data_IF_145490605914
#
_entry.id   IF_145490605914
#
_cell.length_a   1.000
_cell.length_b   1.000
_cell.length_c   1.000
_cell.angle_alpha   90.00
_cell.angle_beta   90.00
_cell.angle_gamma   90.00
#
_symmetry.space_group_name_H-M   'P 1'
#
loop_
_entity.id
_entity.type
_entity.pdbx_description
1 polymer ?
#
# COMPACT_ATOMS: atom_id res chain seq x y z
N UNK A 1 25.93 -19.07 -39.63
CA UNK A 1 25.96 -17.74 -40.03
C UNK A 1 24.24 -17.72 -40.17
N UNK A 2 23.34 -18.83 -40.62
CA UNK A 2 21.99 -18.50 -40.55
C UNK A 2 20.63 -18.22 -39.25
N UNK A 3 21.20 -18.79 -38.49
CA UNK A 3 20.94 -18.90 -36.75
C UNK A 3 21.16 -16.93 -36.69
N UNK A 4 22.29 -16.84 -36.65
CA UNK A 4 22.95 -15.31 -36.11
C UNK A 4 22.13 -14.01 -36.57
N UNK A 5 21.79 -14.70 -38.04
CA UNK A 5 20.93 -13.40 -38.77
C UNK A 5 19.79 -13.62 -38.56
N UNK A 6 18.69 -14.20 -37.77
CA UNK A 6 17.82 -14.41 -37.59
C UNK A 6 17.14 -13.60 -35.88
N UNK A 7 18.87 -14.14 -35.18
CA UNK A 7 18.77 -13.37 -33.92
C UNK A 7 19.04 -11.82 -33.85
N UNK A 8 19.49 -10.77 -35.31
CA UNK A 8 19.50 -9.76 -34.90
C UNK A 8 18.86 -9.30 -35.79
N UNK A 9 17.80 -10.02 -36.79
CA UNK A 9 16.02 -9.47 -37.11
C UNK A 9 15.21 -9.99 -36.25
N UNK A 10 15.47 -10.45 -35.01
CA UNK A 10 14.27 -10.84 -33.98
C UNK A 10 14.93 -9.62 -32.80
N UNK A 11 16.03 -9.23 -32.60
CA UNK A 11 16.72 -7.81 -32.01
C UNK A 11 16.06 -6.53 -32.23
N UNK A 12 16.39 -6.60 -33.71
CA UNK A 12 15.67 -5.40 -34.55
C UNK A 12 14.59 -5.13 -34.54
N UNK A 13 13.91 -6.08 -34.51
CA UNK A 13 12.23 -6.04 -34.57
C UNK A 13 12.00 -5.80 -33.47
N UNK A 14 11.89 -6.35 -32.55
CA UNK A 14 12.25 -5.76 -30.77
C UNK A 14 13.06 -4.34 -30.56
N UNK A 15 13.48 -3.80 -30.96
CA UNK A 15 14.02 -2.55 -30.61
C UNK A 15 13.25 -1.51 -31.54
N UNK A 16 12.69 -1.93 -32.81
CA UNK A 16 11.59 -1.09 -33.49
C UNK A 16 10.63 -0.75 -32.30
N UNK A 17 9.97 -1.82 -32.10
CA UNK A 17 8.54 -1.86 -31.35
C UNK A 17 9.18 -1.16 -30.19
N UNK A 18 9.98 -1.70 -28.96
CA UNK A 18 10.41 -1.00 -28.10
C UNK A 18 10.47 0.94 -28.16
N UNK A 19 10.90 1.00 -29.68
CA UNK A 19 11.10 2.56 -29.83
C UNK A 19 10.05 3.20 -30.08
N UNK A 20 8.99 2.62 -30.85
CA UNK A 20 7.38 2.49 -31.13
C UNK A 20 6.51 3.29 -29.52
N UNK A 21 6.58 2.08 -28.73
CA UNK A 21 6.68 2.55 -27.47
C UNK A 21 6.71 3.41 -26.83
N UNK A 22 8.18 3.75 -26.50
CA UNK A 22 8.78 4.53 -25.96
C UNK A 22 8.16 6.22 -26.49
N UNK A 23 8.29 6.22 -28.15
CA UNK A 23 7.64 7.80 -29.14
C UNK A 23 5.78 7.57 -28.51
N UNK A 24 5.23 6.86 -28.39
CA UNK A 24 3.45 6.55 -27.95
C UNK A 24 3.40 7.01 -26.71
N UNK A 25 3.90 6.61 -25.60
CA UNK A 25 4.38 6.91 -24.17
C UNK A 25 5.14 8.44 -24.06
N UNK A 26 5.74 8.98 -24.99
CA UNK A 26 6.44 10.18 -25.04
C UNK A 26 5.38 10.86 -25.41
N UNK A 27 4.42 10.68 -26.77
CA UNK A 27 3.38 11.67 -27.14
C UNK A 27 2.30 11.71 -26.74
N UNK A 28 2.03 10.39 -25.57
CA UNK A 28 1.02 10.51 -24.51
C UNK A 28 1.15 11.34 -23.27
N UNK A 29 2.51 11.30 -22.43
CA UNK A 29 2.76 12.09 -21.68
C UNK A 29 2.61 13.34 -22.38
N UNK A 30 3.46 13.76 -23.40
CA UNK A 30 3.06 15.72 -24.03
C UNK A 30 1.74 16.06 -24.05
N UNK A 31 0.58 15.26 -24.47
CA UNK A 31 -0.69 15.21 -24.49
C UNK A 31 -1.39 15.44 -23.36
N UNK A 32 -1.18 14.79 -22.18
CA UNK A 32 -1.55 15.32 -20.85
C UNK A 32 -1.03 16.30 -20.12
N UNK A 33 0.01 17.02 -20.55
CA UNK A 33 1.18 17.56 -20.03
C UNK A 33 0.25 18.80 -20.35
N UNK A 34 0.05 18.98 -22.04
CA UNK A 34 -0.63 19.67 -22.69
C UNK A 34 -1.99 20.16 -21.85
N UNK A 35 -3.17 18.95 -22.02
CA UNK A 35 -4.24 18.66 -20.89
C UNK A 35 -4.57 19.50 -20.23
N UNK A 36 -3.06 19.42 -18.98
CA UNK A 36 -3.01 19.92 -17.70
C UNK A 36 -2.97 21.10 -17.54
N UNK A 37 -1.83 21.84 -18.96
CA UNK A 37 -1.91 23.14 -18.80
C UNK A 37 -3.03 23.95 -19.52
N UNK A 38 -3.67 23.28 -20.39
CA UNK A 38 -5.16 23.75 -20.51
C UNK A 38 -5.95 23.75 -19.51
N UNK A 39 -5.78 23.21 -18.77
CA UNK A 39 -7.11 22.75 -17.28
C UNK A 39 -6.62 24.26 -16.49
N UNK A 40 -5.68 23.89 -16.22
CA UNK A 40 -4.99 25.59 -15.56
C UNK A 40 -5.34 26.66 -16.14
N UNK A 41 -5.10 27.11 -17.45
CA UNK A 41 -5.74 28.39 -18.24
C UNK A 41 -7.32 28.20 -18.38
N UNK A 42 -7.95 27.10 -18.32
CA UNK A 42 -9.34 27.39 -18.24
C UNK A 42 -9.78 27.86 -16.62
N UNK A 43 -9.01 27.32 -15.65
CA UNK A 43 -9.44 27.83 -14.40
C UNK A 43 -8.77 28.93 -13.84
N UNK A 44 -7.84 29.59 -14.56
CA UNK A 44 -7.85 31.16 -14.32
C UNK A 44 -8.61 32.01 -15.39
N UNK A 45 -9.23 31.67 -16.40
CA UNK A 45 -9.98 32.53 -16.73
C UNK A 45 -11.49 32.47 -16.66
N UNK A 46 -11.31 30.59 -15.87
CA UNK A 46 -12.96 30.83 -15.08
C UNK A 46 -12.63 32.26 -13.68
N UNK A 47 -11.62 32.38 -12.92
CA UNK A 47 -11.51 33.03 -12.33
C UNK A 47 -11.91 34.31 -12.65
N UNK A 48 -10.65 35.01 -13.39
CA UNK A 48 -10.95 36.31 -13.98
C UNK A 48 -11.93 36.73 -14.74
N UNK A 49 -13.02 35.43 -14.72
CA UNK A 49 -14.59 35.71 -14.93
C UNK A 49 -15.03 35.79 -14.22
N UNK A 50 -15.04 35.38 -13.00
CA UNK A 50 -16.00 35.02 -11.58
C UNK A 50 -15.89 36.82 -11.08
N UNK A 51 -14.24 37.01 -11.34
CA UNK A 51 -14.04 38.69 -10.57
C UNK A 51 -14.62 39.86 -11.62
N UNK A 52 -14.67 39.07 -12.82
CA UNK A 52 -15.18 40.29 -13.62
C UNK A 52 -16.89 40.72 -13.45
N UNK A 53 -17.53 39.19 -13.28
CA UNK A 53 -18.73 39.49 -12.49
C UNK A 53 -18.96 39.78 -11.45
N UNK A 54 -18.44 39.87 -10.67
CA UNK A 54 -18.36 40.51 -8.71
C UNK A 54 -18.08 41.70 -9.58
N UNK A 55 -17.50 42.19 -10.21
CA UNK A 55 -17.06 43.88 -10.66
C UNK A 55 -18.46 44.42 -11.11
N UNK A 56 -18.72 43.59 -11.79
CA UNK A 56 -20.27 44.15 -12.55
C UNK A 56 -21.09 44.16 -11.71
N UNK A 57 -21.75 43.15 -10.82
CA UNK A 57 -22.73 43.27 -10.06
C UNK A 57 -22.77 43.92 -9.02
N UNK A 58 -21.13 44.75 -8.40
CA UNK A 58 -20.80 45.57 -7.72
C UNK A 58 -21.44 46.92 -8.35
N UNK A 59 -20.87 47.19 -9.47
CA UNK A 59 -21.39 48.43 -10.40
C UNK A 59 -22.99 48.66 -10.21
N UNK A 60 -23.33 47.80 -11.04
CA UNK A 60 -24.48 47.63 -11.28
C UNK A 60 -25.66 47.88 -9.46
N UNK A 61 -25.08 47.55 -8.69
CA UNK A 61 -25.78 47.77 -7.30
C UNK A 61 -25.72 49.63 -6.87
N UNK A 62 -24.36 49.79 -7.08
CA UNK A 62 -23.55 51.46 -7.14
C UNK A 62 -24.61 52.35 -7.68
N UNK A 63 -25.13 51.90 -9.33
CA UNK A 63 -26.05 52.44 -10.48
C UNK A 63 -27.43 52.48 -9.31
N UNK A 64 -28.47 51.40 -8.99
CA UNK A 64 -29.40 51.20 -8.36
C UNK A 64 -29.22 52.34 -7.11
N UNK A 65 -28.33 52.00 -6.20
CA UNK A 65 -28.16 52.65 -4.87
C UNK A 65 -28.49 54.27 -5.46
N UNK A 66 -27.48 54.54 -6.27
CA UNK A 66 -27.45 56.28 -7.21
C UNK A 66 -28.86 56.99 -7.25
N UNK A 67 -29.83 55.68 -8.63
CA UNK A 67 -31.13 56.11 -8.66
C UNK A 67 -32.27 56.34 -7.56
N UNK A 68 -32.09 55.38 -6.91
CA UNK A 68 -32.88 55.26 -5.87
C UNK A 68 -32.40 56.52 -4.25
N UNK A 69 -31.46 57.02 -4.57
CA UNK A 69 -31.17 58.22 -3.45
C UNK A 69 -31.60 59.07 -4.41
N UNK A 70 -31.09 59.37 -5.83
CA UNK A 70 -31.76 60.65 -6.70
C UNK A 70 -33.50 60.80 -6.60
N UNK A 71 -34.18 59.59 -6.65
CA UNK A 71 -35.17 59.71 -6.25
C UNK A 71 -36.23 60.02 -5.19
N UNK A 72 -35.56 59.76 -3.65
CA UNK A 72 -35.41 60.27 -2.50
C UNK A 72 -35.49 61.56 -2.36
N UNK A 73 -34.50 62.28 -3.32
CA UNK A 73 -33.68 63.63 -2.73
C UNK A 73 -34.98 64.03 -3.84
N UNK A 74 -35.16 63.99 -5.29
CA UNK A 74 -36.49 64.55 -5.80
C UNK A 74 -37.64 64.56 -5.31
N UNK A 75 -38.05 63.57 -4.33
CA UNK A 75 -39.25 63.43 -3.70
C UNK A 75 -39.40 64.52 -2.65
N UNK A 76 -38.25 64.49 -2.15
CA UNK A 76 -37.84 65.41 -0.84
C UNK A 76 -38.06 67.22 -1.27
N UNK A 77 -37.06 66.98 -2.21
CA UNK A 77 -37.37 68.95 -2.70
C UNK A 77 -38.51 68.88 -3.22
N UNK A 78 -39.48 68.28 -4.10
CA UNK A 78 -40.73 68.49 -4.43
C UNK A 78 -41.18 68.69 -3.13
N UNK A 79 -41.82 68.38 -2.02
CA UNK A 79 -42.45 68.39 -0.69
C UNK A 79 -41.88 69.44 -0.44
N UNK A 80 -40.89 70.10 -0.34
CA UNK A 80 -40.41 71.11 0.15
C UNK A 80 -41.07 72.19 -0.60
N UNK A 81 -41.02 72.12 -1.96
CA UNK A 81 -41.63 73.70 -2.53
C UNK A 81 -43.18 73.20 -2.55
N UNK A 82 -43.64 72.30 -2.45
CA UNK A 82 -45.23 71.93 -1.65
C UNK A 82 -45.54 72.73 -0.49
N UNK A 83 -44.68 72.67 -0.15
CA UNK A 83 -45.02 72.86 1.57
C UNK A 83 -44.77 74.85 1.61
N UNK A 84 -43.89 75.03 1.15
CA UNK A 84 -43.72 76.85 0.67
C UNK A 84 -44.73 77.30 -0.07
N UNK A 85 -45.12 76.64 -0.81
CA UNK A 85 -46.17 77.11 -1.74
C UNK A 85 -48.11 77.38 -0.87
N UNK A 86 -48.18 76.84 0.27
CA UNK A 86 -49.31 76.77 0.73
C UNK A 86 -49.11 77.86 2.38
N UNK A 87 -48.26 78.17 2.64
CA UNK A 87 -48.04 79.50 3.37
C UNK A 87 -47.87 80.98 3.43
N UNK A 88 -49.02 81.56 3.94
CA UNK A 88 -48.62 82.74 4.08
C UNK A 88 -50.10 83.48 3.95
N UNK A 89 -51.05 83.25 4.91
CA UNK A 89 -52.27 84.03 4.96
C UNK A 89 -52.06 84.47 6.55
N UNK A 90 -51.08 85.18 6.96
CA UNK A 90 -50.95 85.93 8.51
C UNK A 90 -52.44 86.52 8.85
N UNK A 91 -52.89 85.57 9.74
CA UNK A 91 -53.89 86.54 10.80
C UNK A 91 -53.25 86.79 11.75
N UNK A 92 -52.76 87.99 11.99
CA UNK A 92 -51.95 88.91 12.95
C UNK A 92 -53.17 89.62 13.47
N UNK A 93 -53.14 88.62 15.20
CA UNK A 93 -53.52 89.63 16.35
C UNK A 93 -54.70 88.41 17.06
N UNK A 94 -53.52 88.35 18.34
CA UNK A 94 -54.53 88.08 19.67
C UNK A 94 -53.29 87.94 20.80
N UNK A 95 -52.73 89.05 21.30
CA UNK A 95 -51.97 88.97 22.41
C UNK A 95 -51.15 87.54 23.08
N UNK A 96 -50.06 87.72 21.77
CA UNK A 96 -49.16 86.60 22.72
C UNK A 96 -48.30 86.61 24.03
N UNK A 97 -48.69 85.70 24.25
CA UNK A 97 -47.93 85.53 25.48
C UNK A 97 -46.60 85.12 25.39
N UNK A 98 -45.73 86.42 25.63
CA UNK A 98 -44.71 86.19 25.63
C UNK A 98 -43.66 85.18 26.08
N UNK A 99 -44.15 85.79 27.31
CA UNK A 99 -43.53 84.84 28.71
C UNK A 99 -43.42 83.27 28.62
N UNK A 100 -44.45 82.87 27.81
CA UNK A 100 -45.03 81.65 27.45
C UNK A 100 -44.31 81.03 26.36
N UNK A 101 -44.00 81.98 25.26
CA UNK A 101 -43.49 80.94 24.41
C UNK A 101 -41.55 81.39 24.66
N UNK A 102 -41.11 82.66 25.57
CA UNK A 102 -39.83 82.65 25.42
C UNK A 102 -39.85 81.13 26.60
N UNK A 103 -40.75 80.50 27.02
CA UNK A 103 -40.08 79.44 28.52
C UNK A 103 -40.37 78.93 27.47
N UNK A 104 -41.42 78.00 26.46
CA UNK A 104 -41.44 77.47 25.46
C UNK A 104 -40.12 77.11 24.27
N UNK A 105 -39.48 78.18 24.50
CA UNK A 105 -38.37 78.14 23.44
C UNK A 105 -36.90 77.87 23.96
N UNK A 106 -36.77 78.50 25.47
CA UNK A 106 -36.22 78.01 26.61
C UNK A 106 -36.02 76.40 26.58
N UNK A 107 -37.10 75.81 27.17
CA UNK A 107 -37.63 74.65 27.35
C UNK A 107 -37.15 73.61 25.81
N UNK A 108 -37.05 74.16 25.07
CA UNK A 108 -36.63 73.32 23.68
C UNK A 108 -35.18 73.34 23.30
N UNK A 109 -34.67 74.53 23.72
CA UNK A 109 -33.08 74.55 23.91
C UNK A 109 -32.60 73.44 24.76
N UNK A 110 -32.91 73.34 25.87
CA UNK A 110 -32.72 72.89 26.73
C UNK A 110 -32.86 71.36 26.67
N UNK A 111 -33.88 70.58 25.91
CA UNK A 111 -33.93 69.31 25.74
C UNK A 111 -33.45 69.22 24.69
N UNK A 112 -32.78 70.28 23.27
CA UNK A 112 -31.91 69.73 22.59
C UNK A 112 -30.89 69.45 22.95
N UNK A 113 -30.50 70.36 23.89
CA UNK A 113 -28.87 70.31 24.68
C UNK A 113 -28.58 68.67 25.77
N UNK A 114 -29.87 68.97 26.07
CA UNK A 114 -29.79 67.75 26.78
C UNK A 114 -29.53 66.56 25.95
N UNK A 115 -30.26 66.15 24.68
CA UNK A 115 -30.64 65.35 23.74
C UNK A 115 -29.21 65.26 23.21
N UNK A 116 -28.74 66.16 22.87
CA UNK A 116 -27.19 66.29 22.45
C UNK A 116 -26.57 65.47 23.48
N UNK A 117 -26.30 65.66 24.73
CA UNK A 117 -25.05 65.49 25.72
C UNK A 117 -25.63 63.93 25.96
N UNK A 118 -26.62 63.03 25.48
CA UNK A 118 -27.26 62.01 26.03
C UNK A 118 -26.79 61.13 24.93
N UNK A 119 -27.20 61.71 23.38
CA UNK A 119 -26.25 61.07 21.96
C UNK A 119 -24.79 61.16 22.03
N UNK A 120 -24.36 62.25 22.82
CA UNK A 120 -22.23 62.39 22.84
C UNK A 120 -22.23 60.63 23.92
N UNK A 121 -22.72 61.09 24.50
CA UNK A 121 -22.43 60.36 25.93
C UNK A 121 -23.03 58.45 25.51
N UNK A 122 -23.98 58.13 24.88
CA UNK A 122 -24.17 56.58 24.46
C UNK A 122 -22.86 56.46 22.87
N UNK A 123 -22.72 57.28 22.05
CA UNK A 123 -21.85 57.55 20.76
C UNK A 123 -20.55 56.79 21.92
N UNK A 124 -19.66 57.81 22.68
CA UNK A 124 -18.54 57.08 23.44
C UNK A 124 -19.15 55.90 24.28
N UNK A 125 -19.97 55.98 24.76
CA UNK A 125 -19.99 54.51 25.41
C UNK A 125 -20.15 53.06 23.99
N UNK A 126 -20.76 53.35 22.96
CA UNK A 126 -20.91 52.60 22.48
C UNK A 126 -19.26 52.33 21.52
N UNK A 127 -18.65 53.20 21.04
CA UNK A 127 -17.42 53.33 20.66
C UNK A 127 -16.34 52.90 21.38
N UNK A 128 -16.53 53.07 22.96
CA UNK A 128 -15.90 52.19 23.77
C UNK A 128 -16.01 50.76 23.80
N UNK A 129 -17.07 50.31 23.81
CA UNK A 129 -17.30 49.19 23.64
C UNK A 129 -16.99 48.19 23.09
N UNK A 130 -16.85 48.84 21.57
CA UNK A 130 -16.33 48.38 20.05
C UNK A 130 -14.70 48.12 20.10
N UNK A 131 -14.37 49.24 20.85
CA UNK A 131 -12.79 49.10 21.13
C UNK A 131 -12.21 47.92 22.24
N UNK A 132 -13.13 47.52 22.67
CA UNK A 132 -13.10 46.81 23.78
C UNK A 132 -13.64 45.38 23.14
N UNK A 133 -14.17 45.25 22.56
CA UNK A 133 -15.09 43.63 21.88
C UNK A 133 -13.95 43.73 21.27
N UNK A 134 -13.34 44.66 20.48
CA UNK A 134 -12.12 44.34 19.00
C UNK A 134 -11.49 44.46 19.79
N UNK A 135 -10.62 44.59 20.78
CA UNK A 135 -9.41 44.22 21.74
C UNK A 135 -9.66 43.19 22.28
N UNK A 136 -10.76 42.32 22.80
CA UNK A 136 -10.85 41.22 23.39
C UNK A 136 -10.82 39.94 22.49
N UNK A 137 -11.46 40.71 21.11
CA UNK A 137 -11.21 39.90 19.90
C UNK A 137 -10.10 39.37 19.56
N UNK A 138 -9.11 40.34 19.55
CA UNK A 138 -7.55 40.10 18.91
C UNK A 138 -7.10 39.63 19.91
N UNK A 139 -7.13 39.30 21.29
CA UNK A 139 -6.70 38.88 22.26
C UNK A 139 -7.10 37.26 22.27
N UNK A 140 -8.17 36.93 21.89
CA UNK A 140 -8.53 35.78 21.62
C UNK A 140 -8.16 34.92 20.36
N UNK A 141 -8.19 35.61 19.40
CA UNK A 141 -7.57 35.25 18.16
C UNK A 141 -5.70 34.64 18.43
N UNK A 142 -5.42 35.73 19.47
CA UNK A 142 -3.57 35.58 19.27
C UNK A 142 -3.93 34.48 20.57
N UNK A 143 -4.76 34.07 21.14
CA UNK A 143 -4.57 32.73 22.30
C UNK A 143 -4.96 31.38 21.25
N UNK A 144 -5.56 31.73 20.40
CA UNK A 144 -6.16 30.46 19.41
C UNK A 144 -4.90 30.56 18.75
N UNK A 145 -4.66 31.02 17.74
CA UNK A 145 -3.02 30.84 17.37
C UNK A 145 -1.65 29.80 17.83
N UNK A 146 -1.65 30.77 19.39
CA UNK A 146 -0.71 30.25 19.76
C UNK A 146 -0.95 29.02 20.15
N UNK A 147 -2.54 28.49 20.75
CA UNK A 147 -2.78 27.13 20.91
C UNK A 147 -2.69 26.26 19.47
N UNK A 148 -3.05 26.41 18.71
CA UNK A 148 -2.65 25.83 17.50
C UNK A 148 -1.00 25.38 17.11
N UNK A 149 -0.34 26.74 17.70
CA UNK A 149 0.99 26.57 17.11
C UNK A 149 1.36 25.60 17.89
N UNK A 150 1.12 25.21 19.47
CA UNK A 150 1.46 24.20 20.59
C UNK A 150 0.88 23.09 19.86
N UNK A 151 -0.02 23.33 19.32
CA UNK A 151 -0.46 21.69 18.55
C UNK A 151 0.04 21.08 17.94
N UNK A 152 0.26 22.06 16.47
CA UNK A 152 1.41 21.87 15.52
C UNK A 152 2.94 21.14 16.15
N UNK A 153 3.39 22.25 17.26
CA UNK A 153 4.84 21.62 17.72
C UNK A 153 4.53 19.90 18.21
N UNK A 154 3.33 19.48 18.85
CA UNK A 154 3.26 18.51 19.38
C UNK A 154 2.96 17.52 18.24
N UNK A 155 2.61 17.78 16.95
CA UNK A 155 1.75 16.74 15.91
C UNK A 155 3.74 16.89 15.55
N UNK A 156 4.27 18.01 15.51
CA UNK A 156 5.91 17.16 14.62
C UNK A 156 6.47 16.47 15.61
N UNK A 157 6.65 16.77 16.98
CA UNK A 157 7.31 15.66 17.86
C UNK A 157 7.35 14.58 17.29
N UNK A 158 5.62 14.64 18.01
CA UNK A 158 5.12 12.77 17.21
C UNK A 158 5.78 12.10 16.10
N UNK A 159 5.22 13.09 15.19
CA UNK A 159 6.08 12.51 13.69
C UNK A 159 7.72 12.63 13.58
N UNK A 160 8.22 12.79 14.23
CA UNK A 160 10.01 12.93 14.81
C UNK A 160 10.26 11.57 15.05
N UNK A 161 9.01 11.35 16.49
CA UNK A 161 9.17 9.76 17.12
C UNK A 161 9.11 8.78 15.86
N UNK A 162 7.82 8.81 15.01
CA UNK A 162 7.53 7.79 14.32
C UNK A 162 8.42 7.72 13.40
N UNK A 163 9.12 8.92 12.70
CA UNK A 163 9.73 8.77 11.81
C UNK A 163 11.02 7.95 12.60
N UNK A 164 11.65 8.25 13.78
CA UNK A 164 13.00 7.35 14.32
C UNK A 164 12.80 5.74 14.92
N UNK A 165 11.10 6.03 14.73
CA UNK A 165 10.53 4.26 15.31
C UNK A 165 10.80 3.09 13.87
N UNK A 166 10.20 4.17 12.86
CA UNK A 166 10.44 3.48 12.25
C UNK A 166 11.84 3.04 10.78
N UNK A 167 12.68 4.56 11.15
CA UNK A 167 14.27 4.03 11.22
C UNK A 167 14.79 2.94 11.59
N UNK A 168 14.38 2.82 13.24
CA UNK A 168 15.21 1.28 13.68
C UNK A 168 14.69 0.33 13.31
N UNK A 169 13.17 0.21 12.90
CA UNK A 169 12.49 -0.81 12.41
C UNK A 169 13.42 -1.43 10.85
N UNK A 170 13.78 -0.35 10.09
CA UNK A 170 14.48 -0.58 9.07
C UNK A 170 15.79 -1.25 9.35
N UNK A 171 16.49 -0.73 9.74
CA UNK A 171 17.86 -0.81 10.53
C UNK A 171 17.78 -2.10 11.00
N UNK A 172 17.10 -2.81 11.57
CA UNK A 172 16.86 -4.12 12.37
C UNK A 172 16.13 -4.86 11.10
N UNK A 173 15.21 -5.12 10.07
CA UNK A 173 15.21 -5.41 9.10
C UNK A 173 16.27 -5.60 8.28
N UNK A 174 17.01 -4.54 8.18
CA UNK A 174 18.25 -5.10 7.28
C UNK A 174 19.34 -5.33 7.63
N UNK A 175 19.64 -5.63 9.00
CA UNK A 175 20.45 -6.40 9.80
C UNK A 175 19.47 -7.83 9.73
N UNK A 176 18.99 -8.02 9.81
CA UNK A 176 18.08 -9.38 9.97
C UNK A 176 18.43 -9.98 8.21
N UNK A 177 18.38 -9.11 7.61
CA UNK A 177 18.37 -9.31 5.73
C UNK A 177 19.72 -9.88 5.76
N UNK A 178 20.59 -9.09 6.33
CA UNK A 178 21.99 -9.46 6.24
C UNK A 178 22.52 -10.67 6.94
N UNK A 179 21.94 -10.57 8.01
CA UNK A 179 22.59 -12.23 8.77
C UNK A 179 21.67 -13.14 8.06
N UNK A 180 20.32 -12.99 7.08
CA UNK A 180 19.89 -14.26 6.82
C UNK A 180 20.87 -14.50 5.61
N UNK A 181 21.35 -13.62 4.85
CA UNK A 181 21.94 -13.37 3.32
C UNK A 181 23.18 -14.45 3.68
N UNK A 182 24.03 -14.22 4.87
CA UNK A 182 25.59 -14.33 5.42
C UNK A 182 25.02 -16.05 5.35
N UNK A 183 24.27 -16.77 6.90
CA UNK A 183 23.75 -17.47 7.17
C UNK A 183 23.52 -18.68 5.69
N UNK A 184 23.03 -17.99 4.55
CA UNK A 184 22.42 -18.69 3.30
C UNK A 184 23.50 -18.65 2.47
N UNK A 185 24.94 -17.92 2.62
CA UNK A 185 26.09 -17.99 1.90
C UNK A 185 26.74 -18.94 2.17
N UNK A 186 26.63 -18.81 3.69
CA UNK A 186 27.48 -19.91 4.51
C UNK A 186 27.18 -21.51 4.62
N UNK A 187 25.59 -22.03 3.92
CA UNK A 187 25.00 -22.90 3.47
C UNK A 187 25.46 -23.46 2.48
N UNK A 188 25.20 -22.09 1.21
CA UNK A 188 25.37 -22.68 0.02
C UNK A 188 27.01 -23.07 -0.04
N UNK A 189 28.49 -22.48 0.72
CA UNK A 189 29.33 -23.09 0.47
C UNK A 189 29.62 -24.37 0.78
N UNK A 190 28.91 -24.60 1.91
CA UNK A 190 28.78 -25.88 2.70
C UNK A 190 28.68 -27.19 1.73
N UNK A 191 27.43 -27.00 1.16
CA UNK A 191 26.50 -27.48 0.54
C UNK A 191 27.95 -27.92 -1.19
N UNK A 192 28.41 -26.76 -2.01
CA UNK A 192 29.60 -26.92 -2.88
C UNK A 192 30.71 -27.78 -2.60
N UNK A 193 30.98 -27.49 -1.39
CA UNK A 193 32.69 -28.36 -0.76
C UNK A 193 32.04 -29.76 -0.71
N UNK A 194 30.63 -29.87 -0.02
CA UNK A 194 30.29 -31.31 0.06
C UNK A 194 29.84 -31.97 -1.37
N UNK A 195 29.51 -31.04 -2.56
CA UNK A 195 29.27 -31.79 -3.63
C UNK A 195 30.77 -31.85 -4.35
N UNK A 196 31.80 -31.04 -4.08
CA UNK A 196 32.78 -31.21 -4.98
C UNK A 196 33.71 -32.43 -4.24
N UNK A 197 33.54 -32.59 -2.98
CA UNK A 197 34.02 -34.11 -2.25
C UNK A 197 33.20 -35.04 -2.89
N UNK A 198 31.78 -34.79 -3.00
CA UNK A 198 31.96 -36.34 -3.25
C UNK A 198 31.76 -36.74 -4.70
N UNK A 199 31.66 -35.62 -5.71
CA UNK A 199 32.71 -35.79 -7.27
C UNK A 199 33.91 -36.41 -6.95
N UNK A 200 34.42 -36.04 -6.59
CA UNK A 200 36.17 -36.58 -6.12
C UNK A 200 35.94 -38.07 -6.23
N UNK A 201 35.69 -37.80 -4.93
CA UNK A 201 35.13 -39.59 -4.77
C UNK A 201 34.68 -40.66 -5.28
N UNK A 202 33.32 -40.27 -6.17
CA UNK A 202 33.21 -40.33 -7.27
C UNK A 202 34.05 -40.83 -8.39
N UNK A 203 35.03 -40.00 -8.89
CA UNK A 203 35.78 -39.81 -10.14
C UNK A 203 37.17 -40.44 -9.07
N UNK A 204 37.38 -41.05 -7.66
CA UNK A 204 38.33 -41.97 -7.46
C UNK A 204 37.91 -43.36 -7.58
N UNK A 205 36.45 -44.11 -7.54
CA UNK A 205 35.97 -44.76 -7.23
C UNK A 205 35.63 -45.28 -9.17
N UNK A 206 35.37 -44.69 -9.80
CA UNK A 206 35.12 -44.46 -10.98
C UNK A 206 37.30 -45.35 -11.81
N UNK A 207 38.52 -44.85 -11.48
CA UNK A 207 39.32 -44.82 -11.36
C UNK A 207 39.67 -46.39 -10.89
N UNK A 208 39.26 -46.56 -9.90
CA UNK A 208 39.47 -47.91 -9.02
C UNK A 208 38.62 -48.85 -9.75
N UNK A 209 37.77 -48.83 -10.22
CA UNK A 209 37.09 -49.75 -11.03
C UNK A 209 37.64 -50.12 -12.27
N UNK A 210 38.11 -49.23 -12.65
CA UNK A 210 39.01 -49.16 -14.23
C UNK A 210 40.23 -50.05 -14.11
N UNK A 211 40.77 -49.90 -12.73
CA UNK A 211 42.05 -50.79 -12.33
C UNK A 211 41.79 -51.88 -12.26
N UNK A 212 40.48 -52.54 -11.37
CA UNK A 212 40.15 -53.80 -11.22
C UNK A 212 39.75 -54.60 -12.30
N UNK A 213 39.28 -53.84 -13.06
CA UNK A 213 38.92 -54.70 -14.53
C UNK A 213 40.41 -55.11 -14.98
N UNK A 214 41.24 -54.16 -15.25
CA UNK A 214 42.67 -53.92 -15.93
C UNK A 214 43.22 -55.45 -14.92
N UNK A 215 42.93 -55.39 -13.71
CA UNK A 215 44.36 -56.62 -13.48
C UNK A 215 42.71 -58.09 -13.25
N UNK A 216 41.74 -58.05 -13.49
CA UNK A 216 40.90 -58.69 -13.93
C UNK A 216 41.20 -59.47 -15.22
N UNK A 217 41.09 -58.70 -15.83
CA UNK A 217 41.42 -59.77 -17.44
C UNK A 217 43.23 -59.57 -17.33
N UNK A 218 44.77 -59.63 -16.78
CA UNK A 218 45.39 -60.06 -16.24
C UNK A 218 45.38 -61.45 -16.07
N UNK A 219 44.45 -61.63 -14.98
CA UNK A 219 44.53 -62.85 -14.42
C UNK A 219 43.67 -63.67 -15.10
N UNK A 220 42.73 -63.08 -15.84
CA UNK A 220 42.32 -64.25 -16.62
C UNK A 220 42.83 -64.66 -18.21
N UNK A 221 43.98 -63.68 -18.59
CA UNK A 221 45.26 -63.86 -19.71
C UNK A 221 46.00 -64.85 -18.87
N UNK A 222 46.47 -64.61 -17.53
CA UNK A 222 47.16 -66.05 -16.94
C UNK A 222 46.45 -67.29 -16.42
N UNK A 223 45.15 -67.39 -15.93
CA UNK A 223 44.20 -68.50 -16.28
C UNK A 223 44.19 -69.38 -17.90
N UNK A 224 44.12 -68.44 -18.43
CA UNK A 224 44.05 -69.01 -19.72
C UNK A 224 45.09 -69.76 -20.37
N UNK A 225 46.47 -69.14 -20.05
CA UNK A 225 47.50 -69.37 -20.28
C UNK A 225 47.58 -71.35 -19.64
N UNK A 226 47.42 -70.89 -18.24
CA UNK A 226 47.70 -72.16 -17.42
C UNK A 226 47.15 -73.26 -17.65
N UNK A 227 45.58 -72.89 -18.18
CA UNK A 227 44.36 -74.05 -18.79
C UNK A 227 45.33 -74.55 -20.04
N UNK A 228 45.85 -74.02 -20.80
CA UNK A 228 46.56 -74.19 -22.34
C UNK A 228 47.81 -75.14 -21.26
N UNK A 229 48.37 -74.86 -20.41
CA UNK A 229 49.39 -75.99 -20.33
C UNK A 229 48.77 -76.78 -19.21
N UNK A 230 47.74 -77.24 -19.13
CA UNK A 230 46.97 -78.32 -18.83
C UNK A 230 46.65 -78.84 -19.87
N UNK A 231 45.78 -78.11 -20.62
CA UNK A 231 45.59 -79.30 -21.92
C UNK A 231 46.61 -79.67 -22.58
N UNK A 232 48.45 -79.23 -22.24
CA UNK A 232 49.33 -79.66 -23.37
C UNK A 232 50.09 -81.06 -21.96
N UNK A 233 49.58 -80.70 -21.06
CA UNK A 233 50.27 -81.78 -20.00
C UNK A 233 49.21 -83.01 -20.12
N UNK A 234 48.19 -83.03 -20.33
CA UNK A 234 46.87 -83.83 -20.66
C UNK A 234 47.43 -85.06 -21.70
N UNK A 235 47.76 -83.66 -22.75
CA UNK A 235 48.03 -84.47 -24.06
C UNK A 235 49.39 -85.44 -24.13
N UNK A 236 50.32 -85.22 -23.32
CA UNK A 236 51.46 -85.18 -23.13
C UNK A 236 51.64 -87.11 -22.51
N UNK A 237 50.66 -86.60 -21.51
CA UNK A 237 50.03 -88.44 -20.44
C UNK A 237 49.78 -89.38 -21.29
N UNK A 238 48.27 -88.51 -22.67
CA UNK A 238 47.34 -89.82 -23.03
C UNK A 238 48.34 -90.26 -24.09
N UNK A 239 49.43 -89.66 -24.71
CA UNK A 239 50.82 -90.07 -25.05
C UNK A 239 51.50 -90.81 -24.98
N UNK A 240 51.85 -90.94 -23.40
CA UNK A 240 52.67 -92.01 -22.49
C UNK A 240 51.49 -93.64 -22.63
N UNK A 241 50.29 -93.06 -22.22
CA UNK A 241 49.41 -94.41 -22.27
C UNK A 241 49.12 -94.96 -23.60
N UNK A 242 49.12 -93.99 -24.54
CA UNK A 242 48.91 -94.84 -26.39
C UNK A 242 50.73 -96.01 -26.36
N UNK A 243 51.42 -95.41 -25.65
CA UNK A 243 52.38 -96.15 -25.93
C UNK A 243 52.62 -97.25 -25.03
N UNK A 244 51.83 -97.87 -24.06
CA UNK A 244 51.73 -98.79 -22.97
C UNK A 244 50.51 -99.46 -23.07
N UNK A 245 49.51 -98.78 -24.06
CA UNK A 245 48.54 -100.00 -24.65
C UNK A 245 48.36 -100.44 -26.10
N UNK A 246 49.84 -100.52 -26.53
CA UNK A 246 50.18 -101.52 -27.29
C UNK A 246 49.89 -102.55 -27.15
N UNK A 247 49.58 -102.86 -26.35
CA UNK A 247 49.65 -104.38 -25.38
C UNK A 247 47.99 -104.55 -25.32
N UNK A 248 46.95 -104.47 -26.37
CA UNK A 248 45.95 -105.64 -26.22
C UNK A 248 44.93 -104.89 -27.48
N UNK A 249 45.43 -105.13 -28.39
CA UNK A 249 43.18 -105.49 -29.45
C UNK A 249 43.14 -104.53 -30.19
N UNK A 250 43.02 -104.71 -31.20
CA UNK A 250 42.13 -104.19 -32.37
C UNK A 250 40.79 -104.64 -32.19
N UNK A 251 39.49 -103.92 -31.93
CA UNK A 251 38.86 -103.87 -32.84
C UNK A 251 37.95 -102.64 -33.55
N UNK A 252 37.59 -102.69 -34.96
CA UNK A 252 37.54 -102.13 -36.09
C UNK A 252 35.83 -100.69 -35.25
N UNK A 253 36.16 -99.45 -36.15
CA UNK A 253 35.37 -98.37 -35.69
C UNK A 253 33.75 -98.45 -36.42
N UNK A 254 32.92 -97.45 -35.27
CA UNK A 254 31.28 -97.54 -35.82
C UNK A 254 31.00 -96.11 -35.01
N UNK A 255 30.46 -95.45 -35.95
CA UNK A 255 30.12 -93.66 -35.88
C UNK A 255 29.27 -93.72 -34.84
N UNK A 256 29.49 -92.47 -33.53
CA UNK A 256 28.93 -91.76 -32.81
C UNK A 256 28.37 -90.66 -33.65
N UNK A 257 27.31 -90.64 -34.27
CA UNK A 257 26.73 -88.69 -35.04
C UNK A 257 26.10 -88.32 -33.87
N UNK A 258 27.14 -87.60 -32.96
CA UNK A 258 26.93 -86.77 -32.05
C UNK A 258 26.04 -85.51 -32.88
N UNK A 259 24.56 -85.16 -32.68
CA UNK A 259 23.91 -84.21 -33.31
C UNK A 259 24.62 -82.44 -33.54
N UNK A 260 24.67 -82.64 -34.70
CA UNK A 260 24.91 -80.81 -34.54
C UNK A 260 23.94 -80.00 -34.23
N UNK A 261 23.25 -80.15 -32.72
CA UNK A 261 22.65 -78.77 -32.58
C UNK A 261 23.36 -77.84 -32.31
N UNK A 262 23.44 -76.50 -33.07
CA UNK A 262 23.77 -75.42 -32.94
C UNK A 262 22.79 -74.76 -32.12
N UNK A 263 22.30 -74.30 -30.73
CA UNK A 263 21.90 -73.54 -30.25
C UNK A 263 22.90 -72.24 -30.34
N UNK A 264 22.40 -71.61 -31.55
CA UNK A 264 21.92 -69.65 -31.56
C UNK A 264 20.56 -69.19 -31.00
N UNK A 265 20.26 -69.18 -29.47
CA UNK A 265 19.57 -68.51 -29.23
C UNK A 265 19.98 -67.04 -28.24
N UNK A 266 20.45 -66.41 -29.34
CA UNK A 266 20.62 -64.70 -28.62
C UNK A 266 20.14 -64.03 -29.82
N UNK A 267 18.76 -63.90 -30.02
CA UNK A 267 18.07 -63.29 -30.62
C UNK A 267 16.92 -62.52 -30.32
N UNK A 268 17.09 -62.05 -28.90
CA UNK A 268 16.04 -61.30 -28.46
C UNK A 268 15.55 -59.97 -29.16
N UNK A 269 14.96 -60.12 -29.97
CA UNK A 269 14.30 -58.97 -30.06
C UNK A 269 12.82 -58.26 -29.54
N UNK A 270 12.86 -58.65 -28.61
CA UNK A 270 11.33 -58.01 -27.77
C UNK A 270 11.44 -56.52 -27.04
N UNK A 271 10.91 -55.44 -27.77
CA UNK A 271 9.59 -55.18 -27.02
C UNK A 271 9.38 -54.80 -25.88
N UNK A 272 8.19 -53.40 -25.60
CA UNK A 272 7.98 -52.83 -24.94
C UNK A 272 7.11 -53.73 -24.18
N UNK A 273 7.14 -53.58 -22.95
CA UNK A 273 6.05 -54.22 -22.03
C UNK A 273 5.94 -53.32 -21.03
N UNK A 274 4.93 -52.27 -21.50
CA UNK A 274 4.39 -51.26 -20.00
C UNK A 274 3.12 -51.94 -19.01
N UNK A 275 3.34 -51.92 -18.09
CA UNK A 275 2.57 -52.20 -16.86
C UNK A 275 3.10 -51.53 -15.65
N UNK A 276 2.81 -50.37 -15.27
CA UNK A 276 1.23 -49.97 -14.23
C UNK A 276 1.70 -51.63 -13.11
N UNK A 277 1.34 -50.96 -11.70
CA UNK A 277 0.75 -50.92 -10.00
C UNK A 277 1.73 -51.50 -9.05
N UNK A 278 1.83 -51.33 -8.28
CA UNK A 278 1.67 -51.22 -6.91
C UNK A 278 2.84 -51.64 -5.84
N UNK A 279 2.68 -50.39 -5.38
CA UNK A 279 3.55 -50.24 -4.36
C UNK A 279 3.32 -51.30 -3.24
N UNK A 280 4.60 -51.66 -2.57
CA UNK A 280 4.38 -51.90 -0.95
C UNK A 280 5.37 -50.43 0.04
N UNK A 281 4.86 -49.86 1.08
CA UNK A 281 5.92 -49.52 2.06
C UNK A 281 6.38 -50.85 3.08
N UNK A 282 7.14 -50.07 3.51
CA UNK A 282 8.02 -50.88 4.70
C UNK A 282 9.06 -49.62 5.41
N UNK A 283 8.80 -48.85 5.78
CA UNK A 283 9.85 -48.02 6.98
C UNK A 283 9.68 -48.55 7.81
N UNK A 284 11.28 -48.47 8.15
CA UNK A 284 11.96 -49.00 9.13
C UNK A 284 12.18 -47.80 10.40
N UNK A 285 11.51 -47.58 11.39
CA UNK A 285 11.55 -46.14 12.15
C UNK A 285 12.05 -46.93 12.92
N UNK A 286 13.18 -46.71 13.47
CA UNK A 286 14.41 -46.17 14.66
C UNK A 286 14.63 -45.03 14.90
N UNK A 287 13.88 -44.51 16.61
CA UNK A 287 13.28 -43.29 17.02
C UNK A 287 14.62 -42.56 17.09
N UNK A 288 14.41 -41.11 17.14
CA UNK A 288 15.51 -39.93 17.55
C UNK A 288 14.95 -38.70 17.06
N UNK A 289 13.75 -38.05 17.67
CA UNK A 289 12.75 -36.89 17.84
C UNK A 289 13.93 -35.44 17.57
N UNK A 290 12.56 -34.48 16.95
CA UNK A 290 13.06 -32.93 17.24
C UNK A 290 11.63 -32.62 16.51
N UNK A 291 10.90 -31.70 17.22
CA UNK A 291 9.74 -31.59 16.06
C UNK A 291 9.15 -30.48 14.93
N UNK A 292 8.81 -31.01 14.04
CA UNK A 292 8.97 -29.72 12.74
C UNK A 292 7.36 -29.99 12.78
N UNK A 293 7.08 -29.03 12.27
CA UNK A 293 5.77 -27.94 12.15
C UNK A 293 5.48 -28.66 10.77
N UNK A 294 3.92 -29.10 10.27
CA UNK A 294 3.52 -29.09 9.33
C UNK A 294 2.58 -27.79 8.42
N UNK A 295 3.08 -28.21 7.45
CA UNK A 295 2.31 -27.21 6.24
C UNK A 295 0.87 -28.33 5.82
N UNK A 296 0.06 -27.34 6.29
CA UNK A 296 -1.38 -27.62 5.88
C UNK A 296 -1.94 -26.85 4.85
N UNK A 297 -1.94 -27.25 3.59
CA UNK A 297 -2.50 -25.95 3.14
C UNK A 297 -4.02 -26.32 3.09
N UNK A 298 -4.86 -25.17 4.33
CA UNK A 298 -6.01 -25.40 3.70
C UNK A 298 -6.55 -24.10 3.29
N UNK A 299 -7.90 -23.60 2.56
CA UNK A 299 -8.05 -22.61 2.17
C UNK A 299 -9.15 -22.42 3.57
N UNK A 300 -9.39 -20.98 3.73
CA UNK A 300 -10.03 -20.58 4.68
C UNK A 300 -10.15 -18.87 5.02
N UNK A 301 -11.33 -19.06 4.24
CA UNK A 301 -11.40 -17.27 4.27
C UNK A 301 -12.34 -17.05 5.98
N UNK A 302 -11.47 -15.93 6.88
CA UNK A 302 -11.78 -14.98 7.52
C UNK A 302 -10.86 -14.43 8.12
N UNK A 303 -10.96 -13.00 8.61
CA UNK A 303 -10.15 -12.08 9.14
C UNK A 303 -9.97 -12.07 10.69
N UNK A 304 -8.41 -11.61 10.90
CA UNK A 304 -7.81 -11.19 12.26
C UNK A 304 -7.03 -10.11 12.08
N UNK A 305 -6.67 -9.18 12.40
CA UNK A 305 -6.84 -8.96 13.83
C UNK A 305 -5.55 -9.49 14.79
N UNK A 306 -4.54 -8.38 14.85
CA UNK A 306 -3.70 -8.85 15.29
C UNK A 306 -3.61 -8.63 17.07
N UNK A 307 -3.17 -9.08 17.78
CA UNK A 307 -3.29 -8.91 19.17
C UNK A 307 -2.12 -9.58 19.47
N UNK A 308 -1.33 -8.43 20.33
CA UNK A 308 -0.02 -8.91 20.80
C UNK A 308 -0.26 -9.56 22.75
N UNK A 309 -0.20 -10.79 23.06
CA UNK A 309 -0.15 -11.15 24.43
C UNK A 309 1.33 -11.60 25.35
N UNK A 310 1.65 -10.77 25.95
CA UNK A 310 3.16 -10.98 26.23
C UNK A 310 2.68 -11.69 27.34
N UNK A 311 3.68 -12.80 27.63
CA UNK A 311 3.61 -13.70 28.16
C UNK A 311 4.25 -13.47 29.41
N UNK A 312 4.17 -12.66 30.57
CA UNK A 312 4.93 -12.62 31.65
C UNK A 312 5.21 -13.76 32.54
N UNK A 313 6.17 -13.58 33.01
CA UNK A 313 6.72 -14.83 33.57
C UNK A 313 6.72 -14.25 35.42
N UNK A 314 6.08 -15.54 36.13
CA UNK A 314 5.83 -14.63 37.87
C UNK A 314 7.01 -15.33 38.22
N UNK A 315 7.33 -14.25 39.52
CA UNK A 315 8.41 -14.11 40.70
C UNK A 315 7.15 -13.26 41.65
N UNK A 316 6.58 -13.91 42.87
CA UNK A 316 5.72 -13.63 43.43
C UNK A 316 7.06 -12.71 44.46
N UNK A 317 6.50 -11.99 45.76
CA UNK A 317 6.88 -11.86 47.25
C UNK A 317 6.12 -10.33 47.56
N UNK A 318 5.09 -10.18 48.77
CA UNK A 318 4.75 -9.25 49.59
C UNK A 318 3.44 -8.61 48.54
N UNK A 319 2.38 -8.40 49.12
CA UNK A 319 1.70 -7.94 50.71
C UNK A 319 1.15 -6.81 51.33
N UNK A 320 -0.02 -6.62 51.21
CA UNK A 320 -0.57 -5.30 51.97
C UNK A 320 -1.72 -4.94 51.63
N UNK A 321 -2.82 -5.16 52.10
CA UNK A 321 -4.19 -4.22 52.77
C UNK A 321 -3.85 -2.62 51.99
N UNK A 322 -5.11 -1.89 51.78
CA UNK A 322 -6.42 -2.58 51.45
C UNK A 322 -7.56 -1.62 51.51
N UNK A 323 -8.93 -1.61 51.36
CA UNK A 323 -10.04 -0.18 51.21
C UNK A 323 -10.11 0.57 50.64
N UNK A 324 -11.23 0.50 49.77
CA UNK A 324 -12.25 1.74 49.27
C UNK A 324 -13.23 1.44 48.39
N UNK A 325 -14.44 1.87 49.09
CA UNK A 325 -15.28 1.51 48.61
C UNK A 325 -16.13 1.64 46.60
N UNK A 326 -17.00 0.70 46.51
CA UNK A 326 -18.12 0.61 46.65
C UNK A 326 -18.99 1.44 46.30
N UNK A 327 -19.51 1.59 44.48
CA UNK A 327 -21.04 1.18 44.62
C UNK A 327 -21.20 0.66 43.03
N UNK A 328 -22.68 1.29 42.83
CA UNK A 328 -23.56 0.23 42.09
C UNK A 328 -24.16 0.44 41.01
N UNK A 329 -24.42 -0.05 40.08
CA UNK A 329 -25.64 -0.27 39.01
C UNK A 329 -26.25 1.33 38.11
N UNK A 330 -25.92 1.04 36.64
CA UNK A 330 -27.21 1.61 36.15
C UNK A 330 -26.58 0.62 34.50
N UNK A 331 -26.76 0.26 33.77
CA UNK A 331 -28.15 -0.23 33.29
C UNK A 331 -28.77 0.91 31.33
N UNK A 332 -28.56 0.07 30.34
CA UNK A 332 -29.51 0.20 29.69
C UNK A 332 -28.99 0.79 28.17
N UNK A 333 -28.64 0.37 26.86
CA UNK A 333 -29.10 1.04 25.85
C UNK A 333 -28.29 0.98 24.59
N UNK A 334 -27.50 0.17 24.07
CA UNK A 334 -27.27 0.78 22.74
C UNK A 334 -28.51 1.13 21.33
N UNK A 335 -28.26 1.98 20.94
CA UNK A 335 -28.76 2.38 19.77
C UNK A 335 -27.77 3.32 19.10
N UNK A 336 -27.41 2.38 18.23
CA UNK A 336 -26.28 2.50 16.74
C UNK A 336 -27.38 3.96 15.84
N UNK A 337 -26.64 4.49 15.81
CA UNK A 337 -27.75 5.77 15.00
C UNK A 337 -26.41 6.07 13.74
N UNK A 338 -26.31 5.89 12.62
CA UNK A 338 -25.47 5.93 11.30
C UNK A 338 -25.79 7.46 10.68
N UNK A 339 -25.18 8.36 10.99
CA UNK A 339 -25.16 9.54 10.12
C UNK A 339 -24.41 9.59 8.87
N UNK A 340 -25.50 9.29 7.75
CA UNK A 340 -25.05 9.76 6.27
C UNK A 340 -25.65 11.36 6.48
N UNK A 341 -24.24 12.40 6.21
CA UNK A 341 -24.48 13.95 5.59
C UNK A 341 -25.17 14.02 4.50
N UNK A 342 -26.86 14.37 4.31
CA UNK A 342 -27.57 14.87 3.54
C UNK A 342 -28.06 16.24 3.89
N UNK A 343 -27.50 17.07 2.86
CA UNK A 343 -27.72 18.71 2.87
C UNK A 343 -29.32 18.69 2.36
N UNK A 344 -30.03 19.61 3.46
CA UNK A 344 -31.62 19.83 2.65
C UNK A 344 -31.28 21.38 3.22
N UNK A 345 -31.78 22.33 1.89
CA UNK A 345 -32.12 23.27 1.84
C UNK A 345 -33.21 23.85 2.26
N UNK A 346 -33.14 25.07 3.68
CA UNK A 346 -34.77 25.39 4.12
C UNK A 346 -34.97 26.31 3.00
N UNK A 347 -35.98 26.71 2.57
CA UNK A 347 -36.57 28.03 1.87
C UNK A 347 -37.63 28.36 2.74
N UNK A 348 -37.38 29.50 3.12
CA UNK A 348 -38.37 30.55 3.60
C UNK A 348 -39.36 31.18 2.69
N UNK A 349 -40.87 31.00 3.04
CA UNK A 349 -41.50 31.60 2.21
C UNK A 349 -42.17 32.27 3.53
N UNK A 350 -42.60 33.58 3.55
CA UNK A 350 -42.90 35.11 4.44
C UNK A 350 -44.50 35.03 3.55
N UNK A 351 -45.72 34.53 3.86
CA UNK A 351 -46.72 34.82 2.73
C UNK A 351 -46.73 36.15 3.80
N UNK A 352 -47.18 37.14 2.87
CA UNK A 352 -47.40 38.43 3.73
C UNK A 352 -49.32 38.73 2.51
N UNK A 353 -50.44 38.63 3.36
CA UNK A 353 -51.47 39.19 3.54
C UNK A 353 -52.19 40.28 3.13
N UNK A 354 -53.10 40.62 1.62
CA UNK A 354 -53.39 41.75 1.24
C UNK A 354 -54.73 42.19 1.54
N UNK A 355 -54.65 43.62 1.95
CA UNK A 355 -56.49 43.69 2.80
C UNK A 355 -56.26 45.12 2.36
N UNK A 356 -56.99 45.12 0.81
CA UNK A 356 -57.67 46.61 0.72
C UNK A 356 -59.16 46.33 0.00
N UNK A 357 -60.03 46.78 0.48
CA UNK A 357 -61.36 46.94 0.27
C UNK A 357 -61.22 48.33 -0.22
N UNK A 358 -62.48 48.57 -1.23
CA UNK A 358 -62.68 49.70 -2.14
C UNK A 358 -61.87 50.72 -2.71
#
# INVERSE_FOLDING_TARGET
SSIHGQNKQRDSIALVTINRYEEEINKRTAVENDFVLLKKDVDAAYMTKVDLQAKSDSLADEINFLKYLYEVELSEMQKTVSDTSVVLSMDNNRNLDLDSIIAEVKARYEEIANRSRVEAESWYQCKYEELQATAGKHGDSLKDTKAEISEQNRTIQRLRAEIESVKKQCETLQSSITDAEERGELALKDARAKLTDLESALQKAKADMARQLREYQELMNVKLALDVEIATYRKLLEGEECRWGYSKSLTAPSAVICAHGPSWLHGAGLAQISSVGGGYGGGLCLGGGLGGLGFGAGSGRGGAGFSYSLGGGGCGAGGGFGAGGGLCSVGGGCNSVVVGSGTVLKKNTTSMSVSRRV
#
